data_IF_085239010187
#
_entry.id   IF_085239010187
#
_cell.length_a   1.000
_cell.length_b   1.000
_cell.length_c   1.000
_cell.angle_alpha   90.00
_cell.angle_beta   90.00
_cell.angle_gamma   90.00
#
_symmetry.space_group_name_H-M   'P 1'
#
loop_
_entity.id
_entity.type
_entity.pdbx_description
1 polymer ?
#
# COMPACT_ATOMS: atom_id res chain seq x y z
N UNK A 1 -22.41 26.19 -70.76
CA UNK A 1 -23.65 25.44 -69.38
C UNK A 1 -22.84 24.45 -68.86
N UNK A 2 -21.53 25.00 -67.84
CA UNK A 2 -20.67 23.67 -67.17
C UNK A 2 -21.28 23.51 -66.03
N UNK A 3 -21.43 21.85 -66.15
CA UNK A 3 -21.85 21.07 -65.06
C UNK A 3 -20.48 21.19 -63.72
N UNK A 4 -20.66 21.86 -62.53
CA UNK A 4 -19.41 21.85 -61.59
C UNK A 4 -20.32 20.34 -60.60
N UNK A 5 -19.59 19.84 -60.49
CA UNK A 5 -19.84 18.44 -59.04
C UNK A 5 -19.48 19.56 -58.11
N UNK A 6 -20.21 18.77 -56.91
CA UNK A 6 -19.77 19.42 -55.62
C UNK A 6 -18.49 18.72 -54.77
N UNK A 7 -17.60 18.95 -54.84
CA UNK A 7 -15.74 18.11 -53.83
C UNK A 7 -16.27 17.69 -53.02
N UNK A 8 -16.98 16.66 -52.55
CA UNK A 8 -16.54 16.19 -51.28
C UNK A 8 -15.51 16.33 -50.23
N UNK A 9 -15.68 17.18 -49.44
CA UNK A 9 -14.66 17.53 -48.56
C UNK A 9 -14.98 16.37 -47.04
N UNK A 10 -14.05 15.98 -47.40
CA UNK A 10 -13.48 14.66 -46.42
C UNK A 10 -12.96 15.30 -45.46
N UNK A 11 -13.69 15.19 -44.29
CA UNK A 11 -12.66 15.41 -42.91
C UNK A 11 -11.91 14.51 -42.80
N UNK A 12 -10.32 14.89 -43.21
CA UNK A 12 -9.76 14.13 -42.94
C UNK A 12 -9.65 13.90 -41.15
N UNK A 13 -10.16 12.77 -41.11
CA UNK A 13 -10.23 12.57 -39.48
C UNK A 13 -8.43 12.30 -39.16
N UNK A 14 -7.97 13.36 -38.98
CA UNK A 14 -6.66 12.97 -38.27
C UNK A 14 -6.90 11.90 -37.25
N UNK A 15 -6.22 10.84 -36.96
CA UNK A 15 -6.48 9.88 -35.84
C UNK A 15 -6.04 10.80 -34.74
N UNK A 16 -6.83 11.19 -33.65
CA UNK A 16 -6.50 12.37 -32.74
C UNK A 16 -4.92 11.37 -31.92
N UNK A 17 -3.96 11.78 -31.79
CA UNK A 17 -2.54 11.95 -31.77
C UNK A 17 -2.69 10.93 -30.24
N UNK A 18 -2.26 9.76 -30.00
CA UNK A 18 -2.42 9.26 -28.79
C UNK A 18 -2.52 9.53 -27.61
N UNK A 19 -3.81 9.38 -26.78
CA UNK A 19 -3.70 9.92 -25.79
C UNK A 19 -3.09 8.49 -25.04
N UNK A 20 -1.86 8.00 -24.72
CA UNK A 20 -1.47 7.15 -23.63
C UNK A 20 -2.32 7.33 -22.26
N UNK A 21 -2.80 6.57 -21.78
CA UNK A 21 -3.78 6.86 -20.87
C UNK A 21 -2.39 7.72 -19.70
N UNK A 22 -3.12 8.94 -19.20
CA UNK A 22 -1.82 9.99 -18.29
C UNK A 22 -1.36 8.91 -17.12
N UNK A 23 -0.69 9.54 -16.64
CA UNK A 23 0.40 8.89 -15.41
C UNK A 23 -0.88 8.73 -14.27
N UNK A 24 -1.21 9.48 -13.99
CA UNK A 24 -2.78 8.96 -12.61
C UNK A 24 -3.22 7.94 -13.02
N UNK A 25 -4.41 7.90 -14.20
CA UNK A 25 -4.46 6.55 -15.02
C UNK A 25 -3.56 5.17 -14.66
N UNK A 26 -2.89 5.74 -15.37
CA UNK A 26 -1.74 4.42 -15.47
C UNK A 26 -0.97 3.98 -14.15
N UNK A 27 -0.98 4.78 -13.17
CA UNK A 27 -0.37 4.44 -11.71
C UNK A 27 -1.62 3.83 -10.98
N UNK A 28 -3.05 3.41 -11.00
CA UNK A 28 -4.17 3.01 -10.73
C UNK A 28 -4.22 1.84 -11.30
N UNK A 29 -3.32 1.48 -12.31
CA UNK A 29 -3.45 0.03 -12.77
C UNK A 29 -3.17 -1.57 -12.18
N UNK A 30 -3.42 -2.59 -11.79
CA UNK A 30 -3.12 -3.82 -11.03
C UNK A 30 -1.86 -3.89 -12.05
N UNK A 31 -1.48 -3.88 -12.92
CA UNK A 31 -0.24 -4.46 -13.56
C UNK A 31 0.82 -3.59 -13.15
N UNK A 32 0.71 -1.86 -13.46
CA UNK A 32 1.61 -0.85 -13.08
C UNK A 32 1.99 -1.17 -11.48
N UNK A 33 0.65 -1.22 -10.89
CA UNK A 33 0.79 -1.33 -9.38
C UNK A 33 2.06 -2.76 -9.10
N UNK A 34 1.62 -3.79 -9.76
CA UNK A 34 2.25 -4.92 -9.38
C UNK A 34 3.86 -4.80 -9.83
N UNK A 35 4.17 -4.26 -11.17
CA UNK A 35 5.63 -4.12 -11.80
C UNK A 35 6.17 -2.78 -10.83
N UNK A 36 5.28 -1.77 -9.84
CA UNK A 36 6.08 -0.79 -9.32
C UNK A 36 6.43 -1.34 -8.39
N UNK A 37 5.49 -2.83 -7.24
CA UNK A 37 5.93 -3.12 -5.87
C UNK A 37 6.67 -4.88 -5.98
N UNK A 38 7.05 -5.16 -7.27
CA UNK A 38 7.82 -6.17 -7.17
C UNK A 38 9.30 -6.25 -7.08
N UNK A 39 9.79 -5.33 -7.13
CA UNK A 39 11.03 -5.23 -6.56
C UNK A 39 11.31 -5.23 -5.04
N UNK A 40 10.74 -4.16 -4.34
CA UNK A 40 10.12 -4.35 -2.92
C UNK A 40 9.82 -5.76 -2.59
N UNK A 41 8.64 -6.47 -2.97
CA UNK A 41 8.47 -7.70 -2.56
C UNK A 41 9.45 -8.82 -2.80
N UNK A 42 10.13 -9.17 -3.64
CA UNK A 42 11.21 -9.61 -4.18
C UNK A 42 12.57 -9.62 -3.73
N UNK A 43 12.32 -8.34 -2.98
CA UNK A 43 13.31 -7.99 -1.68
C UNK A 43 12.89 -8.72 -0.24
N UNK A 44 11.66 -8.51 -0.44
CA UNK A 44 10.67 -9.27 1.06
C UNK A 44 11.08 -10.70 1.35
N UNK A 45 10.46 -11.32 0.38
CA UNK A 45 10.30 -12.67 -0.35
C UNK A 45 11.83 -13.18 0.13
N UNK A 46 13.00 -12.65 -0.69
CA UNK A 46 14.36 -13.47 -0.58
C UNK A 46 15.10 -12.86 0.63
N UNK A 47 14.58 -12.29 1.68
CA UNK A 47 15.25 -11.63 2.90
C UNK A 47 14.19 -12.72 3.87
N UNK A 48 13.15 -13.27 3.75
CA UNK A 48 12.65 -13.94 4.52
C UNK A 48 12.76 -15.24 4.59
N UNK A 49 13.01 -15.51 2.96
CA UNK A 49 13.58 -16.78 3.09
C UNK A 49 14.79 -17.20 2.97
N UNK A 50 15.58 -16.67 3.01
CA UNK A 50 17.24 -16.28 3.76
C UNK A 50 17.58 -15.77 4.60
N UNK A 51 16.41 -15.62 6.13
CA UNK A 51 16.72 -15.40 7.19
C UNK A 51 17.65 -16.24 7.92
N UNK A 52 18.68 -15.12 8.72
CA UNK A 52 19.98 -16.06 9.31
C UNK A 52 19.25 -16.77 10.61
N UNK A 53 19.88 -18.24 10.89
CA UNK A 53 19.52 -18.91 11.86
C UNK A 53 19.94 -18.08 13.27
N UNK A 54 20.52 -17.40 13.23
CA UNK A 54 21.72 -16.50 14.27
C UNK A 54 21.21 -15.61 14.58
N UNK A 55 20.29 -14.86 13.99
CA UNK A 55 19.45 -13.49 14.20
C UNK A 55 17.88 -14.01 14.38
N UNK A 56 17.54 -13.41 15.74
CA UNK A 56 16.25 -13.84 16.30
C UNK A 56 15.47 -13.89 15.58
N UNK A 57 14.33 -14.79 15.08
CA UNK A 57 12.92 -14.19 14.40
C UNK A 57 11.60 -13.07 15.28
N UNK A 58 12.00 -11.76 14.74
CA UNK A 58 11.39 -11.05 15.77
C UNK A 58 9.89 -10.79 14.91
N UNK A 59 8.94 -10.77 15.86
CA UNK A 59 7.88 -10.86 15.67
C UNK A 59 7.47 -9.35 15.95
N UNK A 60 7.14 -8.45 14.59
CA UNK A 60 6.67 -6.82 15.08
C UNK A 60 5.07 -7.31 15.52
N UNK A 61 5.07 -6.63 16.76
CA UNK A 61 3.98 -6.87 18.06
C UNK A 61 2.59 -6.49 17.29
N UNK A 62 2.27 -5.89 16.07
CA UNK A 62 1.49 -5.87 15.57
C UNK A 62 1.13 -6.82 14.89
N UNK A 63 2.04 -7.51 14.11
CA UNK A 63 1.66 -9.29 13.52
C UNK A 63 1.42 -10.04 14.75
N UNK A 64 1.68 -9.88 15.90
CA UNK A 64 1.52 -10.64 16.78
C UNK A 64 0.01 -11.07 17.20
N UNK A 65 -0.80 -9.80 17.18
CA UNK A 65 -2.31 -9.80 17.50
C UNK A 65 -2.73 -10.31 16.10
N UNK A 66 -2.85 -10.76 14.83
CA UNK A 66 -3.02 -11.20 13.88
C UNK A 66 -2.83 -13.20 13.98
N UNK A 67 -2.17 -13.02 14.32
CA UNK A 67 -0.98 -14.24 14.62
C UNK A 67 -2.10 -14.84 15.95
N UNK A 68 -2.81 -14.14 17.13
CA UNK A 68 -3.74 -14.63 18.03
C UNK A 68 -4.70 -14.71 17.72
N UNK A 69 -5.30 -14.09 16.68
CA UNK A 69 -6.66 -14.06 15.93
C UNK A 69 -6.46 -15.21 14.80
N UNK A 70 -5.73 -15.78 14.84
CA UNK A 70 -5.39 -17.11 13.74
C UNK A 70 -4.82 -18.05 14.27
N UNK A 71 -4.84 -18.18 15.45
CA UNK A 71 -4.10 -19.01 16.86
C UNK A 71 -4.16 -20.38 16.82
N UNK A 72 -5.04 -20.81 15.88
CA UNK A 72 -5.62 -22.24 15.27
C UNK A 72 -4.61 -23.03 14.17
N UNK A 73 -3.68 -22.29 13.53
CA UNK A 73 -3.10 -22.04 11.95
C UNK A 73 -1.69 -22.59 12.93
N UNK A 74 -1.04 -23.68 12.32
CA UNK A 74 0.24 -24.02 12.94
C UNK A 74 1.00 -23.65 11.98
N UNK A 75 1.38 -22.43 11.55
CA UNK A 75 2.62 -21.50 10.78
C UNK A 75 3.49 -20.39 11.23
N UNK A 76 4.89 -20.98 10.94
CA UNK A 76 5.74 -20.10 11.51
C UNK A 76 5.57 -18.76 11.16
N UNK A 77 5.80 -17.86 12.22
CA UNK A 77 5.69 -16.63 12.39
C UNK A 77 6.21 -16.18 11.19
N UNK A 78 7.66 -16.39 10.74
CA UNK A 78 7.87 -15.52 9.65
C UNK A 78 7.44 -15.89 7.73
N UNK A 79 6.75 -17.15 8.32
CA UNK A 79 5.55 -17.75 6.95
C UNK A 79 4.44 -16.54 7.05
N UNK A 80 3.59 -16.33 8.15
CA UNK A 80 2.60 -15.61 7.68
C UNK A 80 2.86 -14.02 7.16
N UNK A 81 4.26 -13.70 7.64
CA UNK A 81 4.57 -12.06 6.82
C UNK A 81 5.02 -12.37 5.50
N UNK A 82 5.48 -13.42 4.72
CA UNK A 82 6.04 -14.13 3.37
C UNK A 82 4.49 -14.11 2.98
N UNK A 83 3.30 -13.93 3.47
CA UNK A 83 1.98 -14.20 2.82
C UNK A 83 1.79 -12.80 2.01
N UNK A 84 2.37 -11.71 2.83
CA UNK A 84 2.10 -10.45 2.13
C UNK A 84 2.33 -10.28 0.87
N UNK A 85 3.73 -10.05 0.58
CA UNK A 85 4.01 -10.47 -0.64
C UNK A 85 3.19 -11.42 -2.18
N UNK A 86 3.25 -12.47 -1.62
CA UNK A 86 2.45 -13.18 -2.42
C UNK A 86 0.94 -13.30 -2.64
N UNK A 87 0.50 -12.80 -1.54
CA UNK A 87 -1.10 -12.34 -1.66
C UNK A 87 -1.10 -11.27 -2.40
N UNK A 88 -0.23 -10.34 -2.18
CA UNK A 88 -0.27 -8.97 -3.09
C UNK A 88 -0.26 -8.80 -4.45
N UNK A 89 1.06 -10.18 -5.02
CA UNK A 89 0.97 -10.74 -6.66
C UNK A 89 -0.28 -11.43 -6.95
N UNK A 90 -0.76 -12.47 -5.53
CA UNK A 90 -2.28 -12.96 -6.40
C UNK A 90 -3.08 -12.27 -6.49
N UNK A 91 -3.62 -11.55 -5.46
CA UNK A 91 -4.85 -9.93 -5.61
C UNK A 91 -4.64 -9.50 -6.86
N UNK A 92 -3.43 -8.77 -7.44
CA UNK A 92 -2.77 -7.93 -8.36
C UNK A 92 -3.03 -8.49 -9.51
N UNK A 93 -2.74 -10.03 -9.69
CA UNK A 93 -2.77 -11.16 -10.99
C UNK A 93 -4.15 -10.80 -11.41
N UNK A 94 -5.22 -11.16 -10.22
CA UNK A 94 -6.46 -11.88 -10.39
C UNK A 94 -7.28 -10.37 -10.73
N UNK A 95 -6.72 -9.53 -9.63
CA UNK A 95 -7.31 -8.12 -10.58
C UNK A 95 -7.37 -7.36 -11.84
N UNK A 96 -5.95 -7.61 -12.36
CA UNK A 96 -5.58 -7.73 -13.77
C UNK A 96 -6.26 -8.38 -14.96
N UNK A 97 -6.80 -9.51 -14.58
CA UNK A 97 -7.33 -10.50 -15.31
C UNK A 97 -8.75 -10.00 -15.41
N UNK A 98 -9.35 -9.71 -14.45
CA UNK A 98 -10.74 -9.28 -14.34
C UNK A 98 -10.99 -7.81 -15.21
N UNK A 99 -9.64 -6.74 -14.64
CA UNK A 99 -9.96 -5.50 -15.12
C UNK A 99 -9.84 -4.51 -16.49
N UNK A 100 -9.32 -6.03 -17.80
CA UNK A 100 -9.66 -5.84 -19.14
C UNK A 100 -8.73 -4.95 -19.24
N UNK A 101 -7.42 -4.45 -18.41
CA UNK A 101 -6.57 -3.38 -18.92
C UNK A 101 -5.45 -3.95 -19.34
N UNK A 102 -4.55 -3.15 -20.60
CA UNK A 102 -3.09 -3.58 -20.86
C UNK A 102 -2.31 -3.65 -20.31
N UNK A 103 -2.03 -5.00 -20.67
CA UNK A 103 -0.77 -5.67 -19.50
C UNK A 103 0.78 -5.19 -19.87
N UNK A 104 0.96 -3.39 -19.98
CA UNK A 104 1.70 -1.88 -20.74
C UNK A 104 1.91 -1.42 -19.43
N UNK A 105 2.92 -1.39 -19.08
CA UNK A 105 2.93 -0.06 -18.02
C UNK A 105 4.81 0.67 -18.86
N UNK A 106 4.43 1.95 -18.64
CA UNK A 106 5.20 2.60 -18.79
C UNK A 106 6.87 2.76 -17.59
N UNK A 107 8.06 2.58 -18.06
CA UNK A 107 9.06 2.68 -16.99
C UNK A 107 9.44 4.12 -16.52
N UNK A 108 8.95 4.98 -17.25
CA UNK A 108 8.84 6.35 -16.45
C UNK A 108 7.45 7.07 -15.31
N UNK A 109 6.29 5.80 -15.25
CA UNK A 109 5.10 5.90 -14.42
C UNK A 109 5.66 5.18 -13.46
N UNK A 110 6.40 3.67 -13.65
CA UNK A 110 6.75 2.84 -12.14
C UNK A 110 7.88 4.26 -11.99
N UNK A 111 8.84 4.99 -12.41
CA UNK A 111 9.82 6.23 -11.82
C UNK A 111 8.89 7.12 -10.91
N UNK A 112 7.99 7.72 -11.72
CA UNK A 112 7.12 8.44 -11.02
C UNK A 112 6.33 7.60 -9.67
N UNK A 113 5.92 7.13 -9.78
CA UNK A 113 5.36 6.19 -8.28
C UNK A 113 6.27 6.22 -7.23
N UNK A 114 7.48 5.91 -7.15
CA UNK A 114 8.50 6.29 -6.52
C UNK A 114 8.80 7.79 -5.91
N UNK A 115 8.46 8.30 -7.01
CA UNK A 115 9.16 9.73 -6.69
C UNK A 115 8.05 10.29 -5.51
N UNK A 116 6.83 10.10 -6.16
CA UNK A 116 5.48 10.02 -5.50
C UNK A 116 5.07 9.85 -4.36
N UNK A 117 5.71 8.17 -3.97
CA UNK A 117 5.25 7.53 -2.95
C UNK A 117 6.03 7.71 -1.87
N UNK A 118 7.59 8.10 -2.37
CA UNK A 118 8.04 8.86 -1.30
C UNK A 118 8.33 9.93 -0.84
N UNK A 119 7.53 11.50 -1.96
CA UNK A 119 6.80 12.84 -1.19
C UNK A 119 5.61 11.84 -0.40
N UNK A 120 4.68 11.17 -0.25
CA UNK A 120 4.06 11.10 0.77
C UNK A 120 4.16 10.59 1.64
N UNK A 121 5.53 10.09 1.62
CA UNK A 121 6.15 9.63 3.12
C UNK A 121 6.40 10.83 4.36
N UNK A 122 6.28 11.94 3.29
CA UNK A 122 6.69 13.04 3.76
C UNK A 122 6.13 13.34 5.61
N UNK A 123 4.46 13.57 5.36
CA UNK A 123 3.90 13.90 6.13
C UNK A 123 4.10 12.92 7.19
N UNK A 124 4.28 11.57 7.42
CA UNK A 124 3.98 10.89 8.60
C UNK A 124 5.45 11.01 8.99
N UNK A 125 6.31 11.63 8.22
CA UNK A 125 7.84 11.96 9.44
C UNK A 125 7.51 12.98 10.08
N UNK A 126 6.89 14.33 9.52
CA UNK A 126 6.84 15.18 9.98
C UNK A 126 5.84 15.14 10.98
N UNK A 127 4.40 14.53 11.17
CA UNK A 127 3.63 13.79 12.33
C UNK A 127 4.90 12.62 13.46
N UNK A 128 5.32 12.08 13.11
CA UNK A 128 6.26 11.71 14.03
C UNK A 128 7.01 12.02 14.63
N UNK A 129 7.74 13.06 14.21
CA UNK A 129 8.86 13.97 15.02
C UNK A 129 8.21 14.93 16.00
N UNK A 130 6.88 15.54 15.45
CA UNK A 130 5.72 16.53 16.30
C UNK A 130 5.52 15.87 17.39
N UNK A 131 5.24 14.82 17.30
CA UNK A 131 4.42 14.09 18.02
C UNK A 131 5.44 13.53 18.85
N UNK A 132 6.70 13.49 18.86
CA UNK A 132 8.13 12.38 19.74
C UNK A 132 6.98 11.28 19.86
N UNK A 133 6.73 10.40 18.78
CA UNK A 133 5.49 9.70 18.76
C UNK A 133 6.76 8.50 18.40
N UNK A 134 6.93 7.28 19.07
CA UNK A 134 7.79 5.97 18.57
C UNK A 134 7.42 5.05 17.08
N UNK A 135 8.01 5.10 16.58
CA UNK A 135 7.77 4.63 15.14
C UNK A 135 6.80 3.72 15.16
N UNK A 136 6.05 3.52 14.26
CA UNK A 136 4.91 2.46 13.78
C UNK A 136 5.52 1.02 13.64
N UNK A 137 6.64 0.89 13.12
CA UNK A 137 7.94 0.00 13.20
C UNK A 137 8.20 -0.41 14.45
N UNK A 138 8.39 -0.15 15.25
CA UNK A 138 9.53 0.32 16.69
C UNK A 138 8.95 -0.66 17.64
N UNK A 139 8.04 -1.72 17.52
CA UNK A 139 7.50 -2.54 18.52
C UNK A 139 8.02 -2.91 19.30
N UNK A 140 9.23 -3.08 19.44
CA UNK A 140 10.60 -3.93 20.17
C UNK A 140 11.81 -3.16 20.06
N UNK A 141 12.50 -3.02 21.12
CA UNK A 141 13.60 -2.72 20.95
C UNK A 141 14.84 -3.65 20.88
N UNK A 142 14.10 -5.06 20.00
CA UNK A 142 14.99 -5.74 19.72
C UNK A 142 15.00 -5.81 18.20
N UNK A 143 13.76 -5.22 17.77
CA UNK A 143 14.55 -4.64 16.17
C UNK A 143 15.46 -4.06 16.27
N UNK A 144 15.80 -3.01 16.93
CA UNK A 144 17.10 -2.12 16.74
C UNK A 144 18.01 -2.83 17.52
N UNK A 145 18.23 -4.16 17.26
CA UNK A 145 19.75 -5.10 17.12
C UNK A 145 19.67 -5.61 15.98
N UNK A 146 18.82 -5.51 15.32
CA UNK A 146 18.53 -6.70 13.71
C UNK A 146 19.83 -5.52 13.12
N UNK A 147 20.31 -6.46 12.13
CA UNK A 147 21.25 -6.45 11.13
C UNK A 147 20.06 -4.95 10.25
N UNK A 148 20.71 -4.24 9.41
CA UNK A 148 20.38 -3.17 8.73
C UNK A 148 19.27 -3.91 7.65
N UNK A 149 19.84 -5.02 7.23
CA UNK A 149 18.95 -5.62 5.86
C UNK A 149 17.70 -5.90 6.40
N UNK A 150 17.68 -7.08 7.94
CA UNK A 150 16.62 -7.89 7.99
C UNK A 150 15.78 -6.27 8.23
N UNK A 151 16.12 -5.38 8.99
CA UNK A 151 15.01 -3.87 9.18
C UNK A 151 14.48 -3.62 7.92
N UNK A 152 15.00 -3.29 6.92
CA UNK A 152 14.85 -3.15 5.48
C UNK A 152 13.36 -4.12 5.42
N UNK A 153 13.83 -5.74 5.73
CA UNK A 153 12.86 -6.65 4.58
C UNK A 153 11.74 -6.34 5.97
N UNK A 154 11.77 -6.43 6.87
CA UNK A 154 10.62 -6.25 8.26
C UNK A 154 9.54 -5.05 7.20
N UNK A 155 10.44 -3.69 6.95
CA UNK A 155 9.92 -2.74 6.99
C UNK A 155 8.99 -2.63 5.52
N UNK A 156 9.55 -3.19 4.59
CA UNK A 156 9.08 -4.26 3.49
C UNK A 156 7.79 -4.26 3.62
N UNK A 157 7.61 -5.83 4.33
CA UNK A 157 7.25 -6.66 4.68
C UNK A 157 5.51 -6.26 5.52
N UNK A 158 6.20 -4.92 6.15
CA UNK A 158 4.25 -4.72 6.96
C UNK A 158 4.00 -3.51 6.27
N UNK A 159 4.97 -2.98 5.65
CA UNK A 159 4.39 -1.68 4.53
C UNK A 159 3.04 -2.75 3.88
N UNK A 160 3.68 -3.61 2.73
CA UNK A 160 3.31 -4.64 1.95
C UNK A 160 2.04 -4.95 2.59
N UNK A 161 1.80 -5.67 3.67
CA UNK A 161 0.74 -6.55 4.37
C UNK A 161 -0.17 -5.46 4.88
N UNK A 162 0.17 -4.42 6.05
CA UNK A 162 -0.46 -3.34 6.09
C UNK A 162 -1.41 -2.85 5.47
N UNK A 163 -0.52 -2.21 4.32
CA UNK A 163 -1.92 -1.57 3.16
C UNK A 163 -3.09 -2.62 2.71
N UNK A 164 -2.60 -3.64 2.31
CA UNK A 164 -3.27 -5.01 1.80
C UNK A 164 -3.95 -4.94 2.75
N UNK A 165 -4.18 -5.36 4.15
CA UNK A 165 -4.91 -5.79 5.29
C UNK A 165 -6.18 -4.36 5.18
N UNK A 166 -5.60 -3.41 5.71
CA UNK A 166 -6.33 -1.91 6.00
C UNK A 166 -6.74 -1.66 5.41
N UNK A 167 -5.98 -0.95 3.94
CA UNK A 167 -6.63 -0.03 2.67
C UNK A 167 -7.47 -1.31 1.62
N UNK A 168 -6.89 -2.08 0.79
CA UNK A 168 -7.51 -2.93 0.08
C UNK A 168 -8.34 -3.80 0.72
N UNK A 169 -8.11 -4.48 1.58
CA UNK A 169 -9.59 -5.22 1.57
C UNK A 169 -10.43 -4.27 2.77
N UNK A 170 -10.08 -4.05 3.52
CA UNK A 170 -11.08 -3.96 4.77
C UNK A 170 -11.59 -2.43 4.24
N UNK A 171 -10.90 -1.70 2.99
CA UNK A 171 -12.09 -0.51 3.12
C UNK A 171 -13.19 -0.70 1.94
N UNK A 172 -12.46 -1.96 1.36
CA UNK A 172 -13.02 -2.62 -0.11
C UNK A 172 -14.24 -3.02 0.41
N UNK A 173 -14.26 -4.37 1.75
CA UNK A 173 -15.46 -5.10 2.52
C UNK A 173 -16.25 -3.57 2.90
N UNK A 174 -15.83 -2.85 3.78
CA UNK A 174 -16.50 -1.65 4.39
C UNK A 174 -17.81 -0.74 3.34
N UNK A 175 -16.76 -0.52 2.45
CA UNK A 175 -17.25 0.49 1.13
C UNK A 175 -18.51 -0.41 0.66
N UNK A 176 -18.29 -2.06 0.45
CA UNK A 176 -19.33 -2.30 -0.61
C UNK A 176 -20.85 -2.98 0.28
N UNK A 177 -20.25 -2.70 1.44
CA UNK A 177 -21.38 -3.35 2.79
C UNK A 177 -22.02 -1.67 2.83
N UNK A 178 -21.39 -0.60 3.02
CA UNK A 178 -22.20 0.40 3.31
C UNK A 178 -23.04 1.19 1.89
N UNK A 179 -22.31 1.21 0.69
CA UNK A 179 -22.66 1.90 -0.48
C UNK A 179 -23.36 1.06 -1.59
N UNK A 180 -22.94 -0.74 -1.56
CA UNK A 180 -23.13 -1.39 -2.26
C UNK A 180 -24.96 -2.02 -2.10
N UNK A 181 -24.48 -2.21 -0.42
CA UNK A 181 -25.69 -3.74 0.37
C UNK A 181 -26.68 -2.36 0.83
N UNK A 182 -26.10 -0.98 1.39
CA UNK A 182 -26.79 -0.35 2.52
C UNK A 182 -27.67 0.55 1.80
N UNK A 183 -27.07 1.50 0.30
CA UNK A 183 -26.83 2.34 -0.31
C UNK A 183 -26.50 3.87 0.34
N UNK A 184 -25.86 4.16 0.65
CA UNK A 184 -25.34 4.90 1.48
C UNK A 184 -24.35 5.39 -0.04
N UNK A 185 -24.35 7.14 0.49
CA UNK A 185 -23.62 8.12 -0.89
C UNK A 185 -21.65 7.75 -0.89
N UNK A 186 -21.61 7.62 -2.01
CA UNK A 186 -20.25 7.10 -2.36
C UNK A 186 -19.26 7.54 -1.28
N UNK A 187 -19.43 9.25 -1.43
CA UNK A 187 -18.75 9.67 -0.30
C UNK A 187 -18.47 9.59 1.24
N UNK A 188 -19.59 9.21 1.36
CA UNK A 188 -20.12 9.02 3.08
C UNK A 188 -19.50 7.27 3.33
N UNK A 189 -20.35 6.40 2.34
CA UNK A 189 -19.60 5.46 2.33
C UNK A 189 -18.11 5.34 2.66
N UNK A 190 -16.86 6.07 1.59
CA UNK A 190 -15.96 5.68 1.79
C UNK A 190 -15.22 6.55 2.72
N UNK A 191 -16.12 7.95 3.49
CA UNK A 191 -15.22 8.28 4.21
C UNK A 191 -15.31 7.59 5.26
N UNK A 192 -16.45 6.92 5.99
CA UNK A 192 -16.40 5.74 7.18
C UNK A 192 -15.91 4.49 6.99
N UNK A 193 -15.19 4.29 5.94
CA UNK A 193 -14.25 2.85 5.71
C UNK A 193 -13.05 3.78 5.87
N UNK A 194 -12.68 4.63 5.63
CA UNK A 194 -11.36 5.11 5.84
C UNK A 194 -11.25 5.19 7.64
N UNK A 195 -12.61 5.71 8.25
CA UNK A 195 -12.05 6.17 9.26
C UNK A 195 -12.24 4.63 10.39
N UNK A 196 -12.60 4.08 10.24
CA UNK A 196 -12.87 2.39 10.25
C UNK A 196 -11.29 1.78 10.06
N UNK A 197 -11.08 1.84 9.28
CA UNK A 197 -10.02 1.39 8.60
C UNK A 197 -8.61 1.85 9.74
N UNK A 198 -8.60 3.11 9.75
CA UNK A 198 -7.85 3.70 10.50
C UNK A 198 -7.81 3.32 12.16
N UNK A 199 -9.11 3.48 12.60
CA UNK A 199 -9.10 2.17 14.09
C UNK A 199 -8.54 1.11 14.06
N UNK A 200 -9.46 0.50 13.44
CA UNK A 200 -8.38 -1.15 13.19
C UNK A 200 -7.29 -0.71 13.45
N UNK A 201 -6.29 0.15 12.38
CA UNK A 201 -4.84 -0.02 12.10
C UNK A 201 -4.02 0.15 13.45
N UNK A 202 -5.01 1.31 14.04
CA UNK A 202 -4.24 1.74 15.61
C UNK A 202 -4.62 0.63 16.39
N UNK A 203 -5.63 -0.07 16.27
CA UNK A 203 -5.55 -1.40 17.47
C UNK A 203 -5.34 -2.58 17.12
N UNK A 204 -4.48 -2.76 15.99
CA UNK A 204 -3.50 -3.71 15.12
C UNK A 204 -2.24 -3.46 16.10
N UNK A 205 -2.02 -1.96 16.33
CA UNK A 205 -0.03 -1.66 16.66
C UNK A 205 -0.33 -1.68 18.23
N UNK A 206 -1.28 -2.30 18.83
CA UNK A 206 -1.52 -2.03 20.42
C UNK A 206 -1.81 -0.94 21.47
N UNK A 207 -2.86 -0.67 21.05
CA UNK A 207 -3.20 0.59 21.88
C UNK A 207 -2.52 0.74 23.31
N UNK A 208 -2.62 -0.56 23.98
CA UNK A 208 -2.22 -0.65 25.48
C UNK A 208 -0.27 -0.37 25.82
N UNK A 209 -0.07 -0.83 24.47
CA UNK A 209 2.07 -0.89 24.53
C UNK A 209 2.47 0.10 24.20
N UNK A 210 1.44 1.48 23.28
CA UNK A 210 2.21 2.53 22.81
C UNK A 210 2.09 4.02 23.75
N UNK A 211 1.12 3.61 24.55
CA UNK A 211 0.66 4.98 25.46
C UNK A 211 0.03 5.93 24.31
N UNK A 212 -0.43 7.12 24.74
CA UNK A 212 -1.27 7.89 24.40
C UNK A 212 -0.79 8.42 23.22
N UNK A 213 -0.04 9.42 23.12
CA UNK A 213 0.95 9.77 22.37
C UNK A 213 0.88 9.27 20.75
N UNK A 214 1.59 7.32 21.22
CA UNK A 214 1.21 6.45 20.18
C UNK A 214 0.24 6.36 19.27
N UNK A 215 -1.21 5.85 20.49
CA UNK A 215 -2.37 5.98 19.76
C UNK A 215 -2.82 6.97 19.08
N UNK A 216 -2.76 8.35 19.13
CA UNK A 216 -3.06 9.65 18.25
C UNK A 216 -2.05 9.83 16.82
N UNK A 217 -0.34 8.88 17.25
CA UNK A 217 0.29 9.45 15.83
C UNK A 217 -0.35 8.01 15.02
N UNK A 218 -0.59 6.99 15.58
CA UNK A 218 -0.75 5.89 14.57
C UNK A 218 -2.30 5.77 13.97
N UNK A 219 -3.00 6.28 14.71
CA UNK A 219 -4.31 6.99 14.18
C UNK A 219 -4.51 7.81 13.03
N UNK A 220 -3.59 8.82 13.22
CA UNK A 220 -3.66 9.86 12.48
C UNK A 220 -2.78 9.49 11.19
N UNK A 221 -1.76 8.86 11.15
CA UNK A 221 -1.38 7.88 10.15
C UNK A 221 -2.16 6.61 9.51
N UNK A 222 -2.62 6.44 10.16
CA UNK A 222 -4.03 5.81 9.71
C UNK A 222 -5.03 6.17 8.95
N UNK A 223 -5.39 7.46 8.69
CA UNK A 223 -5.97 8.45 8.43
C UNK A 223 -5.85 8.83 7.00
N UNK A 224 -4.38 9.31 7.30
CA UNK A 224 -3.44 9.89 6.38
C UNK A 224 -3.72 8.64 4.74
N UNK A 225 -2.72 7.61 5.23
CA UNK A 225 -2.80 6.65 4.28
C UNK A 225 -3.86 5.92 3.88
N UNK A 226 -5.13 6.18 4.61
CA UNK A 226 -6.49 5.78 4.25
C UNK A 226 -6.62 6.77 2.93
N UNK A 227 -6.47 8.09 3.14
CA UNK A 227 -6.72 9.42 2.23
C UNK A 227 -5.79 9.21 1.00
N UNK A 228 -4.55 8.62 1.49
CA UNK A 228 -3.25 8.60 0.16
C UNK A 228 -4.06 7.60 -0.66
N UNK A 229 -4.33 6.95 -0.25
CA UNK A 229 -5.02 5.04 -0.79
C UNK A 229 -5.83 5.46 -1.52
N UNK A 230 -7.08 6.29 -0.89
CA UNK A 230 -8.31 7.13 -1.85
C UNK A 230 -7.83 7.78 -3.12
N UNK A 231 -6.56 8.44 -2.45
CA UNK A 231 -6.98 9.44 -4.16
C UNK A 231 -5.54 9.20 -5.17
N UNK A 232 -4.85 8.54 -4.74
CA UNK A 232 -3.93 7.99 -5.15
C UNK A 232 -3.68 6.44 -5.57
N UNK A 233 -3.85 5.94 -4.73
CA UNK A 233 -3.97 4.14 -4.95
C UNK A 233 -3.08 3.39 -4.10
N UNK A 234 -3.40 1.97 -4.62
CA UNK A 234 -2.52 1.02 -3.91
C UNK A 234 -1.59 1.50 -3.89
N UNK A 235 -0.20 1.06 -4.51
CA UNK A 235 0.96 1.09 -5.63
C UNK A 235 1.77 2.46 -4.22
N UNK A 236 1.09 3.88 -4.70
CA UNK A 236 1.68 4.76 -3.63
C UNK A 236 1.63 4.47 -2.47
N UNK A 237 0.62 4.29 -1.88
CA UNK A 237 0.31 4.10 -0.50
C UNK A 237 1.63 3.16 0.19
N UNK A 238 1.71 2.26 -0.23
CA UNK A 238 2.31 1.24 -0.02
C UNK A 238 3.76 1.53 0.01
N UNK A 239 4.36 2.11 -1.29
CA UNK A 239 5.24 3.16 -1.82
C UNK A 239 5.81 4.19 -0.30
N UNK A 240 4.82 4.59 -0.01
CA UNK A 240 5.05 5.98 0.78
C UNK A 240 4.94 5.19 2.48
N UNK A 241 4.58 4.38 2.76
CA UNK A 241 4.41 3.45 4.44
C UNK A 241 5.84 2.76 4.25
N UNK A 242 6.37 1.82 2.82
CA UNK A 242 7.65 1.06 3.01
C UNK A 242 8.98 2.25 3.64
N UNK A 243 8.39 3.47 2.51
CA UNK A 243 9.55 4.24 2.62
C UNK A 243 9.74 5.35 4.22
N UNK A 244 9.00 5.40 4.76
CA UNK A 244 8.46 5.65 5.94
C UNK A 244 9.60 4.66 6.96
N UNK A 245 8.77 3.59 6.91
CA UNK A 245 8.87 2.73 7.90
C UNK A 245 10.92 2.67 7.46
N UNK A 246 11.21 2.34 6.59
CA UNK A 246 12.79 2.07 6.18
C UNK A 246 13.75 3.36 6.67
N UNK A 247 13.19 4.59 6.99
CA UNK A 247 13.91 5.43 7.31
C UNK A 247 14.16 5.31 8.50
N UNK A 248 13.02 5.08 9.41
CA UNK A 248 13.08 5.63 10.68
C UNK A 248 13.71 4.53 11.25
N UNK A 249 13.48 3.06 10.67
CA UNK A 249 14.17 1.79 11.07
C UNK A 249 15.71 2.36 10.92
N UNK A 250 16.05 2.66 10.16
CA UNK A 250 18.01 3.02 9.63
C UNK A 250 18.22 4.10 10.31
N UNK A 251 17.64 4.71 11.16
CA UNK A 251 18.15 6.42 12.09
C UNK A 251 17.85 5.95 13.02
N UNK A 252 17.12 4.76 13.28
CA UNK A 252 17.12 4.48 15.27
C UNK A 252 18.17 3.11 15.75
#
# INVERSE_FOLDING_TARGET
MTNRSPARLQPTLEPARGSGSGYWDESHRPWAILLALLPLILICEFGLATWPADVPAVQVTAHRRLLDLFGTLPLPPPVLLAMGGILTVVILLTWQSFSRSPWRASGKTIGWMYIEGAAMALPLFVMSRFLLATPLAAGTELLHTLPWFQRIVLSIAAGLYEELLFRMVLIAIIHTLLVDLIGLKEIVGLAIAVVVSAAAFAWYHDPAAMGTVGIVFTSLAGLYLGFVYVVRGFGIVVIAHVIYDVIVMLRS
#
